data_IF_445015456523
#
_entry.id   IF_445015456523
#
_cell.length_a   1.000
_cell.length_b   1.000
_cell.length_c   1.000
_cell.angle_alpha   90.00
_cell.angle_beta   90.00
_cell.angle_gamma   90.00
#
_symmetry.space_group_name_H-M   'P 1'
#
loop_
_entity.id
_entity.type
_entity.pdbx_description
1 polymer ?
#
# COMPACT_ATOMS: atom_id res chain seq x y z
N UNK A 1 0.32 10.51 14.05
CA UNK A 1 1.02 10.46 12.81
C UNK A 1 0.42 8.70 12.40
N UNK A 2 0.35 7.74 13.35
CA UNK A 2 -0.34 6.59 12.27
C UNK A 2 -1.51 6.44 12.00
N UNK A 3 -2.53 7.34 13.27
CA UNK A 3 -3.69 7.78 12.45
C UNK A 3 -3.97 8.25 11.08
N UNK A 4 -3.18 9.11 10.63
CA UNK A 4 -2.89 9.69 9.04
C UNK A 4 -2.69 8.94 8.26
N UNK A 5 -1.94 7.86 8.44
CA UNK A 5 -1.29 6.50 7.99
C UNK A 5 -1.97 5.36 7.69
N UNK A 6 -3.37 5.39 8.40
CA UNK A 6 -4.44 4.62 8.27
C UNK A 6 -5.11 5.18 7.65
N UNK A 7 -5.92 6.22 8.02
CA UNK A 7 -6.78 6.66 6.70
C UNK A 7 -6.87 7.15 5.46
N UNK A 8 -4.90 7.67 5.24
CA UNK A 8 -4.79 7.76 4.03
C UNK A 8 -5.46 6.19 3.14
N UNK A 9 -4.18 5.15 3.96
CA UNK A 9 -4.82 3.24 3.18
C UNK A 9 -5.96 3.20 3.46
N UNK A 10 -6.69 3.69 3.93
CA UNK A 10 -8.14 3.63 3.94
C UNK A 10 -8.79 4.21 2.55
N UNK A 11 -8.31 5.53 2.30
CA UNK A 11 -8.72 5.98 1.21
C UNK A 11 -8.20 5.78 0.24
N UNK A 12 -6.81 5.26 0.28
CA UNK A 12 -6.52 4.45 -1.18
C UNK A 12 -7.01 3.04 -1.33
N UNK A 13 -7.07 2.18 -0.31
CA UNK A 13 -7.91 0.70 -0.59
C UNK A 13 -9.32 1.28 -0.86
N UNK A 14 -10.19 2.22 -0.60
CA UNK A 14 -11.39 2.29 -1.22
C UNK A 14 -11.27 2.93 -2.36
N UNK A 15 -10.26 3.82 -2.48
CA UNK A 15 -10.36 4.47 -3.80
C UNK A 15 -10.10 3.45 -5.32
N UNK A 16 -9.33 2.39 -4.80
CA UNK A 16 -9.10 1.20 -5.74
C UNK A 16 -10.18 0.05 -5.74
N UNK A 17 -11.19 0.49 -5.03
CA UNK A 17 -12.57 -0.45 -5.32
C UNK A 17 -13.15 0.48 -6.32
N UNK A 18 -13.53 1.77 -5.90
CA UNK A 18 -14.38 2.42 -6.35
C UNK A 18 -13.73 2.49 -7.92
N UNK A 19 -12.00 2.41 -8.41
CA UNK A 19 -11.45 2.20 -9.56
C UNK A 19 -12.06 1.08 -10.59
N UNK A 20 -12.14 -0.54 -9.18
CA UNK A 20 -12.56 -1.43 -9.92
C UNK A 20 -14.18 -1.38 -10.46
N UNK A 21 -14.76 -1.04 -9.81
CA UNK A 21 -16.34 -1.06 -10.44
C UNK A 21 -16.87 -0.36 -11.56
N UNK A 22 -15.83 1.05 -11.50
CA UNK A 22 -15.70 2.20 -12.29
C UNK A 22 -15.36 1.90 -13.39
N UNK A 23 -14.05 0.98 -13.65
CA UNK A 23 -13.80 0.28 -14.26
C UNK A 23 -14.07 -1.03 -14.99
N UNK A 24 -14.26 -0.99 -16.58
CA UNK A 24 -15.08 -1.65 -17.41
C UNK A 24 -14.23 -3.52 -17.37
N UNK A 25 -15.29 -3.68 -17.33
CA UNK A 25 -14.36 -5.71 -16.88
C UNK A 25 -13.53 -6.15 -18.05
N UNK A 26 -13.70 -5.58 -19.36
CA UNK A 26 -12.31 -5.75 -20.46
C UNK A 26 -11.36 -5.06 -19.79
N UNK A 27 -10.90 -4.18 -19.20
CA UNK A 27 -9.30 -3.17 -18.37
C UNK A 27 -9.63 -4.05 -17.43
N UNK A 28 -10.71 -4.26 -16.50
CA UNK A 28 -9.51 -5.68 -15.51
C UNK A 28 -8.74 -6.54 -15.70
N UNK A 29 -9.61 -7.26 -16.94
CA UNK A 29 -9.09 -8.45 -17.59
C UNK A 29 -7.53 -8.33 -18.13
N UNK A 30 -7.12 -6.89 -17.86
CA UNK A 30 -5.68 -6.92 -18.48
C UNK A 30 -4.67 -7.28 -17.95
N UNK A 31 -3.59 -7.72 -18.05
CA UNK A 31 -2.67 -8.59 -17.09
C UNK A 31 -1.38 -7.58 -17.14
N UNK A 32 -1.24 -7.25 -15.69
CA UNK A 32 -0.17 -6.20 -15.50
C UNK A 32 1.03 -7.06 -15.35
N UNK A 33 1.79 -5.58 -16.45
CA UNK A 33 3.15 -6.03 -16.57
C UNK A 33 3.86 -6.54 -15.55
N UNK A 34 4.23 -6.04 -14.79
CA UNK A 34 5.01 -5.95 -13.46
C UNK A 34 4.42 -7.47 -12.58
N UNK A 35 3.99 -8.06 -11.83
CA UNK A 35 2.95 -8.53 -11.26
C UNK A 35 2.92 -9.91 -11.98
N UNK A 36 2.56 -9.79 -13.31
CA UNK A 36 1.90 -10.45 -14.48
C UNK A 36 0.42 -11.41 -13.52
N UNK A 37 -0.54 -10.53 -13.35
CA UNK A 37 -1.88 -10.75 -12.70
C UNK A 37 -3.00 -9.76 -13.36
N UNK A 38 -3.69 -10.55 -13.81
CA UNK A 38 -5.00 -9.59 -13.87
C UNK A 38 -5.03 -8.33 -13.17
N UNK A 39 -5.39 -6.96 -13.59
CA UNK A 39 -5.53 -5.87 -12.96
C UNK A 39 -6.65 -5.79 -12.20
N UNK A 40 -7.39 -6.68 -12.28
CA UNK A 40 -8.39 -6.34 -11.06
C UNK A 40 -8.54 -7.48 -9.67
N UNK A 41 -7.40 -8.47 -10.07
CA UNK A 41 -7.02 -8.74 -8.69
C UNK A 41 -6.17 -8.34 -7.98
N UNK A 42 -4.60 -7.16 -8.89
CA UNK A 42 -3.75 -6.51 -7.78
C UNK A 42 -4.97 -5.49 -7.42
N UNK A 43 -5.66 -4.78 -8.10
CA UNK A 43 -7.19 -3.77 -7.55
C UNK A 43 -7.73 -4.27 -6.31
N UNK A 44 -8.05 -5.35 -6.25
CA UNK A 44 -8.96 -6.29 -5.29
C UNK A 44 -8.31 -6.24 -3.77
N UNK A 45 -6.94 -7.46 -4.07
CA UNK A 45 -6.13 -7.81 -3.20
C UNK A 45 -5.06 -6.31 -2.59
N UNK A 46 -4.69 -5.36 -3.53
CA UNK A 46 -3.97 -4.15 -2.75
C UNK A 46 -5.11 -3.28 -2.01
N UNK A 47 -6.16 -3.08 -2.37
CA UNK A 47 -6.95 -2.42 -1.76
C UNK A 47 -7.67 -2.75 -0.47
N UNK A 48 -7.49 -4.37 -0.10
CA UNK A 48 -8.44 -5.30 0.94
C UNK A 48 -7.35 -5.42 1.76
N UNK A 49 -5.66 -5.28 1.36
CA UNK A 49 -4.65 -5.24 2.11
C UNK A 49 -4.67 -3.60 2.92
N UNK A 50 -4.86 -2.97 1.46
CA UNK A 50 -4.75 -1.20 2.16
C UNK A 50 -5.88 -1.28 3.61
N UNK A 51 -6.89 -1.40 3.18
CA UNK A 51 -8.40 -1.12 4.47
C UNK A 51 -7.76 -2.39 5.48
N UNK A 52 -7.39 -3.56 5.68
CA UNK A 52 -7.14 -4.10 6.22
C UNK A 52 -5.77 -3.20 7.28
N UNK A 53 -5.11 -2.79 6.66
CA UNK A 53 -3.75 -2.31 7.39
C UNK A 53 -4.20 -1.00 7.98
N UNK A 54 -5.08 -0.24 7.05
CA UNK A 54 -5.94 1.20 7.65
C UNK A 54 -6.48 1.01 8.84
N UNK A 55 -7.23 -0.08 8.65
CA UNK A 55 -8.30 -0.28 10.04
C UNK A 55 -7.44 -0.72 11.14
N UNK A 56 -6.52 -1.51 11.00
CA UNK A 56 -5.27 -2.08 11.96
C UNK A 56 -4.91 -0.94 12.36
N UNK A 57 -4.58 -0.23 12.00
CA UNK A 57 -4.27 1.07 12.20
C UNK A 57 -4.64 1.85 13.72
N UNK A 58 -6.45 2.12 12.63
CA UNK A 58 -7.26 2.97 13.73
C UNK A 58 -7.89 2.21 14.56
N UNK A 59 -7.87 1.21 14.40
CA UNK A 59 -8.71 0.01 15.57
C UNK A 59 -7.83 -0.56 16.88
N UNK A 60 -6.67 -0.18 17.19
CA UNK A 60 -6.02 -0.52 18.28
C UNK A 60 -4.57 0.29 19.10
N UNK A 61 -4.27 -0.47 19.72
CA UNK A 61 -3.13 0.19 20.93
C UNK A 61 -1.90 -0.41 20.54
N UNK A 62 -1.66 -1.94 20.44
CA UNK A 62 -0.73 -2.52 19.86
C UNK A 62 -0.42 -2.13 18.99
N UNK A 63 1.47 -1.80 18.56
CA UNK A 63 1.54 -1.24 17.51
C UNK A 63 2.92 -2.23 16.51
N UNK A 64 3.44 -2.97 17.05
CA UNK A 64 4.68 -3.46 16.48
C UNK A 64 3.83 -3.89 15.00
N UNK A 65 3.34 -4.87 15.30
CA UNK A 65 2.82 -5.64 13.62
C UNK A 65 2.37 -5.02 12.54
N UNK A 66 1.46 -4.07 13.28
CA UNK A 66 0.82 -3.33 12.32
C UNK A 66 2.00 -2.07 11.74
N UNK A 67 2.90 -1.42 12.39
CA UNK A 67 3.75 -0.66 12.00
C UNK A 67 4.98 -1.12 10.55
N UNK A 68 4.86 -2.75 10.87
CA UNK A 68 5.41 -3.90 10.29
C UNK A 68 4.81 -3.58 8.82
N UNK A 69 3.54 -4.13 8.32
CA UNK A 69 2.77 -3.91 7.32
C UNK A 69 2.61 -2.69 6.59
N UNK A 70 2.74 -1.53 7.84
CA UNK A 70 2.72 0.07 6.78
C UNK A 70 3.89 -0.09 5.70
N UNK A 71 5.01 -0.66 6.91
CA UNK A 71 5.88 -0.39 5.99
C UNK A 71 6.21 -1.51 4.90
N UNK A 72 5.97 -2.71 5.11
CA UNK A 72 6.04 -3.68 4.08
C UNK A 72 5.20 -2.97 2.83
N UNK A 73 4.03 -2.36 3.03
CA UNK A 73 3.18 -2.23 1.82
C UNK A 73 4.23 -1.20 0.98
N UNK A 74 4.82 0.08 1.76
CA UNK A 74 5.84 1.06 1.29
C UNK A 74 6.61 0.59 0.49
N UNK A 75 7.46 -0.10 1.24
CA UNK A 75 8.69 -1.44 0.12
C UNK A 75 7.88 -1.29 -0.70
N UNK A 76 6.50 -2.49 -0.98
CA UNK A 76 6.41 -3.16 -2.06
C UNK A 76 5.69 -2.30 -3.21
N UNK A 77 5.28 -1.03 -3.04
CA UNK A 77 5.03 0.20 -4.14
C UNK A 77 6.32 0.44 -4.26
N UNK A 78 7.31 0.84 -3.30
CA UNK A 78 8.57 1.14 -3.99
C UNK A 78 9.25 0.41 -4.88
N UNK A 79 9.18 -0.82 -4.62
CA UNK A 79 10.00 -1.97 -5.32
C UNK A 79 8.60 -2.12 -6.57
N UNK A 80 7.45 -2.11 -6.79
CA UNK A 80 6.81 -2.54 -8.09
C UNK A 80 7.38 -1.12 -8.89
N UNK A 81 7.43 0.20 -8.16
CA UNK A 81 8.33 1.70 -9.10
C UNK A 81 9.54 1.13 -10.08
N UNK A 82 10.21 0.38 -9.22
CA UNK A 82 11.93 -0.01 -9.12
C UNK A 82 11.65 -0.93 -10.64
N UNK A 83 11.04 -2.01 -10.48
CA UNK A 83 11.01 -3.23 -11.69
C UNK A 83 9.70 -2.19 -13.09
N UNK A 84 8.82 -1.63 -12.59
CA UNK A 84 8.26 -0.94 -13.99
C UNK A 84 9.48 -0.11 -14.72
N UNK A 85 10.17 0.80 -14.09
CA UNK A 85 11.38 1.16 -14.50
C UNK A 85 12.00 0.36 -14.97
N UNK A 86 12.68 -0.72 -14.63
CA UNK A 86 13.52 -1.38 -15.03
C UNK A 86 13.03 -2.49 -16.26
N UNK A 87 11.46 -1.95 -16.60
CA UNK A 87 11.18 -2.90 -17.88
C UNK A 87 10.65 -1.68 -18.99
N UNK A 88 11.26 -0.66 -18.70
CA UNK A 88 10.55 0.65 -19.10
C UNK A 88 9.20 0.50 -19.35
N UNK A 89 8.15 0.23 -18.55
CA UNK A 89 7.01 0.26 -18.73
C UNK A 89 6.21 1.57 -18.04
N UNK A 90 6.13 2.35 -18.61
CA UNK A 90 4.90 3.67 -18.10
C UNK A 90 3.65 3.24 -17.66
N UNK A 91 3.69 2.84 -16.49
CA UNK A 91 2.23 2.05 -15.86
C UNK A 91 1.90 2.37 -14.79
N UNK A 92 1.14 3.44 -14.60
CA UNK A 92 0.06 4.40 -13.53
C UNK A 92 0.43 3.11 -12.17
N UNK A 93 1.42 3.24 -11.02
CA UNK A 93 1.05 2.82 -9.63
C UNK A 93 -0.30 2.49 -9.52
N UNK A 94 -0.57 0.84 -9.14
CA UNK A 94 -1.93 0.48 -8.96
C UNK A 94 -2.06 1.03 -7.96
N UNK A 95 -1.33 1.63 -7.08
CA UNK A 95 -1.51 2.17 -5.37
C UNK A 95 -2.30 3.52 -5.61
N UNK A 96 -2.67 3.60 -6.74
CA UNK A 96 -3.65 4.93 -6.83
C UNK A 96 -5.02 4.85 -7.82
N UNK A 97 -4.92 3.58 -7.95
CA UNK A 97 -6.17 3.23 -8.37
C UNK A 97 -6.47 3.49 -10.47
N UNK A 98 -7.38 4.03 -10.14
CA UNK A 98 -8.24 5.30 -11.84
C UNK A 98 -7.56 6.56 -11.09
N UNK A 99 -7.40 6.72 -10.67
CA UNK A 99 -7.35 8.54 -9.71
C UNK A 99 -6.62 9.22 -11.24
N UNK A 100 -5.77 8.51 -11.81
CA UNK A 100 -4.88 9.51 -12.52
C UNK A 100 -5.94 9.35 -14.26
N UNK A 101 -6.86 8.70 -13.91
CA UNK A 101 -7.86 8.82 -15.07
C UNK A 101 -8.67 10.04 -14.84
N UNK A 102 -9.45 10.45 -13.51
CA UNK A 102 -10.26 11.19 -12.65
C UNK A 102 -9.47 12.49 -12.76
N UNK A 103 -7.87 12.56 -12.05
CA UNK A 103 -7.34 13.89 -12.21
C UNK A 103 -6.75 14.00 -13.95
N UNK A 104 -7.09 15.27 -14.29
CA UNK A 104 -6.04 15.77 -15.66
C UNK A 104 -4.73 15.72 -15.45
N UNK A 105 -4.37 15.30 -14.38
CA UNK A 105 -2.64 15.74 -14.30
C UNK A 105 -1.68 14.65 -15.16
N UNK A 106 -0.61 15.20 -15.72
CA UNK A 106 0.44 14.92 -16.30
C UNK A 106 0.95 13.27 -16.00
N UNK A 107 1.40 12.79 -16.35
CA UNK A 107 1.74 11.16 -15.56
C UNK A 107 2.97 11.37 -15.17
N UNK A 108 3.98 12.46 -15.19
CA UNK A 108 5.17 12.88 -14.31
C UNK A 108 4.56 13.07 -12.74
N UNK A 109 3.44 13.71 -12.68
CA UNK A 109 2.85 14.27 -11.67
C UNK A 109 2.25 13.06 -10.70
N UNK A 110 1.65 12.21 -11.45
CA UNK A 110 1.25 11.01 -10.81
C UNK A 110 1.97 10.19 -10.59
N UNK A 111 3.30 9.93 -11.07
CA UNK A 111 4.59 9.17 -10.84
C UNK A 111 5.02 9.60 -9.41
N UNK A 112 5.69 10.98 -9.51
CA UNK A 112 5.98 11.69 -8.55
C UNK A 112 4.94 11.58 -6.86
N UNK A 113 3.69 11.92 -7.14
CA UNK A 113 2.75 11.70 -6.03
C UNK A 113 2.88 10.02 -6.09
N UNK A 114 2.45 9.14 -6.18
CA UNK A 114 2.69 7.72 -6.16
C UNK A 114 4.35 7.21 -5.27
N UNK A 115 5.50 8.19 -6.03
CA UNK A 115 6.62 7.85 -5.34
C UNK A 115 6.46 8.64 -3.88
N UNK A 116 6.60 9.47 -4.06
CA UNK A 116 6.40 10.26 -2.61
C UNK A 116 5.14 9.38 -1.04
N UNK A 117 4.00 9.27 -2.02
CA UNK A 117 3.32 8.48 -0.98
C UNK A 117 3.74 6.45 -0.57
N UNK A 118 4.60 6.22 -1.66
CA UNK A 118 5.50 4.79 -1.30
C UNK A 118 6.68 5.50 0.23
N UNK A 119 7.44 6.81 -0.59
CA UNK A 119 8.66 6.92 0.58
C UNK A 119 7.51 7.38 1.81
N UNK A 120 6.71 7.94 2.13
CA UNK A 120 6.67 8.48 3.06
C UNK A 120 5.22 7.43 4.29
N UNK A 121 5.04 6.48 3.07
CA UNK A 121 4.63 5.60 4.03
C UNK A 121 5.88 3.94 4.58
N UNK A 122 6.92 4.42 4.02
CA UNK A 122 8.09 3.32 4.74
C UNK A 122 8.41 4.47 5.82
N UNK A 123 8.70 5.63 5.84
CA UNK A 123 9.35 6.27 6.51
C UNK A 123 8.39 6.53 8.07
N UNK A 124 7.08 6.27 7.85
CA UNK A 124 5.93 6.47 8.31
C UNK A 124 6.00 5.14 9.28
N UNK A 125 6.14 4.24 8.50
CA UNK A 125 6.17 2.57 8.90
C UNK A 125 7.28 2.30 10.17
N UNK A 126 8.32 2.27 9.21
CA UNK A 126 9.89 2.22 9.63
C UNK A 126 10.25 3.67 11.23
N UNK A 127 9.82 4.19 10.66
CA UNK A 127 9.60 4.94 12.40
C UNK A 127 8.83 4.37 13.55
N UNK A 128 7.75 4.14 13.14
CA UNK A 128 6.55 3.34 13.79
C UNK A 128 7.37 2.06 14.43
N UNK A 129 8.14 1.35 13.72
CA UNK A 129 8.69 -0.01 14.38
C UNK A 129 9.96 0.42 14.95
N UNK A 130 10.53 1.41 14.94
CA UNK A 130 12.20 1.62 16.05
C UNK A 130 11.56 2.14 17.08
N UNK A 131 10.36 3.05 17.34
CA UNK A 131 9.92 3.71 18.33
C UNK A 131 9.06 2.97 19.47
N UNK A 132 8.73 1.38 19.00
CA UNK A 132 8.03 0.72 19.37
C UNK A 132 8.90 -0.72 19.98
N UNK A 133 9.70 -0.72 20.78
CA UNK A 133 10.83 -1.93 20.73
C UNK A 133 10.21 -3.12 22.00
N UNK A 134 9.02 -2.49 22.86
CA UNK A 134 8.62 -3.03 23.91
C UNK A 134 7.83 -4.53 23.53
N UNK A 135 7.68 -4.82 21.98
CA UNK A 135 6.52 -5.69 21.45
C UNK A 135 7.67 -7.13 21.67
N UNK A 136 7.97 -7.68 22.43
CA UNK A 136 8.79 -8.97 22.76
C UNK A 136 8.45 -10.15 21.49
N UNK A 137 9.24 -9.75 20.64
CA UNK A 137 9.71 -10.79 19.77
C UNK A 137 7.96 -11.28 18.96
N UNK A 138 8.04 -11.20 17.12
CA UNK A 138 7.50 -12.14 16.29
C UNK A 138 7.99 -13.58 17.09
N UNK A 139 8.46 -13.88 17.57
CA UNK A 139 9.01 -15.29 17.73
C UNK A 139 9.36 -15.62 19.58
N UNK A 140 8.60 -14.39 20.49
CA UNK A 140 8.91 -14.32 21.99
C UNK A 140 8.17 -15.53 22.28
N UNK A 141 8.70 -16.87 22.57
CA UNK A 141 8.08 -17.92 23.16
C UNK A 141 8.26 -17.81 24.82
N UNK A 142 7.04 -17.93 24.97
CA UNK A 142 6.61 -17.94 26.66
C UNK A 142 7.29 -18.61 27.66
N UNK A 143 8.30 -17.44 28.75
CA UNK A 143 8.92 -18.29 29.60
C UNK A 143 8.24 -17.56 30.53
N UNK A 144 7.15 -18.49 30.70
CA UNK A 144 6.49 -18.63 32.31
C UNK A 144 7.68 -18.25 33.06
N UNK A 145 7.83 -17.08 33.80
CA UNK A 145 8.48 -17.06 35.13
C UNK A 145 8.11 -17.25 36.30
N UNK A 146 7.31 -18.77 37.11
CA UNK A 146 6.90 -18.93 38.43
C UNK A 146 7.82 -18.56 39.18
#
# INVERSE_FOLDING_TARGET
MLGGAGVMLLALGLLKWISMVMTGPERLAVVDPVLQAPTGWVYALGGALEVVAGTGLLAGRRFSWRAWLVFLLGCGFSGYHAVAGMRGVATSCPCLGALPRWLPVSWEVQESLARGLALWLMIVGGWSVRWNPGGRGLFGGGVSER
#
